data_IF_241955100786
#
_entry.id   IF_241955100786
#
_cell.length_a   1.000
_cell.length_b   1.000
_cell.length_c   1.000
_cell.angle_alpha   90.00
_cell.angle_beta   90.00
_cell.angle_gamma   90.00
#
_symmetry.space_group_name_H-M   'P 1'
#
loop_
_entity.id
_entity.type
_entity.pdbx_description
1 polymer ?
#
# COMPACT_ATOMS: atom_id res chain seq x y z
N UNK A 1 -32.82 -0.72 24.32
CA UNK A 1 -31.28 -1.54 24.83
C UNK A 1 -31.41 -2.86 24.07
N UNK A 2 -31.69 -3.79 24.00
CA UNK A 2 -31.69 -4.81 22.81
C UNK A 2 -31.65 -4.53 21.53
N UNK A 3 -32.26 -3.76 21.12
CA UNK A 3 -31.91 -3.54 19.44
C UNK A 3 -30.10 -2.38 19.20
N UNK A 4 -30.00 -1.95 19.94
CA UNK A 4 -28.94 -0.93 19.87
C UNK A 4 -27.56 -2.40 20.22
N UNK A 5 -27.77 -3.54 21.50
CA UNK A 5 -26.70 -4.11 21.62
C UNK A 5 -26.88 -5.17 20.47
N UNK A 6 -27.73 -5.54 19.91
CA UNK A 6 -28.08 -6.15 18.22
C UNK A 6 -27.32 -6.10 17.10
N UNK A 7 -27.28 -4.70 17.34
CA UNK A 7 -26.60 -3.77 15.97
C UNK A 7 -25.13 -4.01 16.75
N UNK A 8 -24.80 -3.65 17.38
CA UNK A 8 -23.29 -4.16 18.16
C UNK A 8 -22.71 -5.09 17.84
N UNK A 9 -23.67 -6.42 18.68
CA UNK A 9 -23.15 -7.30 18.16
C UNK A 9 -22.84 -7.64 16.43
N UNK A 10 -24.16 -7.37 16.03
CA UNK A 10 -24.16 -7.87 14.12
C UNK A 10 -22.93 -7.33 13.64
N UNK A 11 -22.26 -6.02 13.82
CA UNK A 11 -21.07 -5.00 13.50
C UNK A 11 -19.89 -6.12 13.57
N UNK A 12 -19.79 -6.64 15.07
CA UNK A 12 -18.83 -7.69 15.42
C UNK A 12 -18.99 -8.64 14.89
N UNK A 13 -20.00 -9.61 14.59
CA UNK A 13 -20.19 -10.99 14.04
C UNK A 13 -19.52 -10.35 12.27
N UNK A 14 -19.94 -9.37 11.54
CA UNK A 14 -19.60 -8.73 10.70
C UNK A 14 -18.24 -8.75 10.39
N UNK A 15 -17.75 -7.74 11.13
CA UNK A 15 -16.33 -7.26 11.19
C UNK A 15 -15.11 -8.86 11.17
N UNK A 16 -15.89 -9.41 12.04
CA UNK A 16 -15.11 -10.87 12.47
C UNK A 16 -15.12 -11.89 10.83
N UNK A 17 -16.16 -11.86 10.40
CA UNK A 17 -17.05 -12.34 8.96
C UNK A 17 -16.23 -12.10 7.95
N UNK A 18 -15.43 -10.66 8.04
CA UNK A 18 -14.98 -9.69 7.14
C UNK A 18 -13.44 -10.37 7.22
N UNK A 19 -13.01 -10.41 8.36
CA UNK A 19 -11.58 -11.11 8.79
C UNK A 19 -11.33 -12.25 8.20
N UNK A 20 -12.33 -13.10 8.25
CA UNK A 20 -12.12 -14.64 8.24
C UNK A 20 -12.56 -14.86 6.46
N UNK A 21 -13.70 -14.31 5.81
CA UNK A 21 -13.52 -14.29 4.13
C UNK A 21 -13.01 -13.33 3.40
N UNK A 22 -12.05 -12.30 3.75
CA UNK A 22 -11.64 -11.38 3.11
C UNK A 22 -11.52 -11.59 1.78
N UNK A 23 -11.78 -10.53 1.14
CA UNK A 23 -11.80 -10.69 -0.32
C UNK A 23 -13.47 -11.45 -1.57
N UNK A 24 -13.47 -12.35 -0.55
CA UNK A 24 -14.94 -13.30 -1.24
C UNK A 24 -16.16 -12.45 -0.65
N UNK A 25 -16.12 -11.87 0.13
CA UNK A 25 -17.42 -10.77 0.76
C UNK A 25 -16.84 -9.63 0.36
N UNK A 26 -15.76 -9.18 0.29
CA UNK A 26 -15.73 -7.63 -0.36
C UNK A 26 -15.63 -7.43 -1.69
N UNK A 27 -15.70 -9.03 -2.35
CA UNK A 27 -16.13 -8.95 -4.11
C UNK A 27 -17.81 -8.97 -4.15
N UNK A 28 -18.55 -10.24 -3.23
CA UNK A 28 -19.84 -10.11 -3.14
C UNK A 28 -20.75 -8.67 -2.55
N UNK A 29 -20.13 -7.86 -2.15
CA UNK A 29 -21.17 -7.09 -1.26
C UNK A 29 -20.51 -5.89 -1.70
N UNK A 30 -19.36 -5.69 -1.88
CA UNK A 30 -18.50 -4.67 -2.09
C UNK A 30 -19.04 -4.36 -3.56
N UNK A 31 -19.13 -5.34 -4.56
CA UNK A 31 -20.25 -4.79 -6.08
C UNK A 31 -21.31 -4.61 -5.83
N UNK A 32 -22.36 -5.14 -4.06
CA UNK A 32 -23.56 -5.27 -4.37
C UNK A 32 -23.57 -3.55 -4.00
N UNK A 33 -23.12 -3.47 -3.01
CA UNK A 33 -23.00 -2.01 -2.15
C UNK A 33 -22.41 -0.72 -2.76
N UNK A 34 -21.13 -1.24 -3.88
CA UNK A 34 -20.78 -0.18 -4.61
C UNK A 34 -20.83 -0.11 -5.76
N UNK A 35 -21.96 -0.79 -6.38
CA UNK A 35 -22.67 -0.28 -7.40
C UNK A 35 -23.84 0.82 -7.07
N UNK A 36 -24.36 1.05 -5.61
CA UNK A 36 -25.72 1.72 -5.34
C UNK A 36 -24.56 3.26 -5.26
N UNK A 37 -23.47 2.98 -4.22
CA UNK A 37 -23.01 4.24 -3.90
C UNK A 37 -21.21 4.85 -4.54
N UNK A 38 -21.43 4.68 -6.33
CA UNK A 38 -20.63 5.07 -7.44
C UNK A 38 -19.41 6.16 -6.45
N UNK A 39 -18.22 5.31 -6.81
CA UNK A 39 -17.01 5.75 -6.95
C UNK A 39 -16.28 7.18 -6.19
N UNK A 40 -17.16 7.58 -4.91
CA UNK A 40 -16.80 8.94 -4.28
C UNK A 40 -15.98 8.41 -2.98
N UNK A 41 -16.06 7.07 -2.53
CA UNK A 41 -15.82 6.52 -1.06
C UNK A 41 -14.95 5.18 -1.14
N UNK A 42 -14.09 5.56 -2.58
CA UNK A 42 -13.15 4.22 -2.33
C UNK A 42 -12.23 3.84 -0.88
N UNK A 43 -12.33 2.76 -0.53
CA UNK A 43 -11.99 2.88 0.93
C UNK A 43 -12.89 3.60 2.45
N UNK A 44 -13.35 3.96 2.07
CA UNK A 44 -14.94 4.34 2.92
C UNK A 44 -15.69 3.80 3.50
N UNK A 45 -15.92 2.59 2.43
CA UNK A 45 -16.61 1.65 2.34
C UNK A 45 -16.11 0.25 2.56
N UNK A 46 -15.54 0.14 3.07
CA UNK A 46 -14.53 -1.32 3.13
C UNK A 46 -15.12 -1.88 4.37
N UNK A 47 -15.49 -2.98 4.44
CA UNK A 47 -16.36 -3.99 5.23
C UNK A 47 -16.08 -3.43 6.46
N UNK A 48 -14.69 -3.73 6.99
CA UNK A 48 -14.27 -3.36 8.46
C UNK A 48 -14.66 -2.25 9.12
N UNK A 49 -14.97 -0.79 8.27
CA UNK A 49 -15.25 0.47 8.37
C UNK A 49 -16.49 0.74 8.85
N UNK A 50 -17.86 0.05 7.89
CA UNK A 50 -18.72 -0.61 8.07
C UNK A 50 -19.11 -0.76 9.42
N UNK A 51 -19.05 -2.44 9.47
CA UNK A 51 -18.65 -2.60 10.92
C UNK A 51 -18.27 -2.39 11.88
N UNK A 52 -17.14 -1.79 11.70
CA UNK A 52 -17.03 -0.66 13.19
C UNK A 52 -17.73 0.40 13.16
N UNK A 53 -18.61 1.03 11.97
CA UNK A 53 -19.39 2.08 12.35
C UNK A 53 -20.84 1.31 13.29
N UNK A 54 -21.05 0.05 12.52
CA UNK A 54 -22.53 -0.43 13.04
C UNK A 54 -22.23 -0.78 14.93
N UNK A 55 -21.00 -1.06 14.79
CA UNK A 55 -20.41 -1.89 16.28
C UNK A 55 -20.26 -0.32 17.40
N UNK A 56 -19.83 0.37 16.89
CA UNK A 56 -19.99 1.62 17.58
C UNK A 56 -21.45 2.55 17.62
N UNK A 57 -22.31 2.33 16.77
CA UNK A 57 -23.50 3.21 17.04
C UNK A 57 -24.14 2.27 17.85
N UNK A 58 -24.01 0.46 17.90
CA UNK A 58 -24.88 -0.03 18.92
C UNK A 58 -24.52 -0.08 20.11
N UNK A 59 -23.14 -0.15 20.38
CA UNK A 59 -22.69 -0.26 21.62
C UNK A 59 -22.53 1.23 22.79
N UNK A 60 -22.39 2.40 21.30
CA UNK A 60 -22.31 3.74 21.87
C UNK A 60 -23.55 4.15 22.42
N UNK A 61 -24.77 3.92 21.34
CA UNK A 61 -26.34 3.81 21.68
C UNK A 61 -26.62 3.03 23.33
N UNK A 62 -26.10 2.06 22.98
CA UNK A 62 -26.81 0.81 24.40
C UNK A 62 -25.80 1.63 25.55
N UNK A 63 -25.04 2.25 25.63
CA UNK A 63 -24.16 2.94 26.93
C UNK A 63 -25.10 3.95 27.15
N UNK A 64 -25.40 4.99 26.32
CA UNK A 64 -25.80 6.31 26.42
C UNK A 64 -27.19 5.87 27.11
N UNK A 65 -28.07 5.07 26.24
CA UNK A 65 -29.27 4.93 26.82
C UNK A 65 -29.51 3.96 28.11
N UNK A 66 -28.54 3.46 28.52
CA UNK A 66 -28.23 2.52 29.69
C UNK A 66 -27.69 2.91 31.09
N UNK A 67 -26.86 4.31 30.63
CA UNK A 67 -26.70 4.86 31.43
C UNK A 67 -27.42 6.03 32.24
N UNK A 68 -27.69 6.59 31.22
CA UNK A 68 -28.26 8.15 31.33
C UNK A 68 -29.90 7.79 31.24
N UNK A 69 -30.76 6.85 31.23
CA UNK A 69 -31.87 6.80 30.80
C UNK A 69 -32.88 7.73 29.67
N UNK A 70 -31.54 9.04 29.17
CA UNK A 70 -32.21 9.68 28.03
C UNK A 70 -32.66 8.80 26.97
N UNK A 71 -34.11 9.07 26.20
CA UNK A 71 -34.58 8.87 25.46
C UNK A 71 -33.68 8.27 24.24
N UNK A 72 -34.34 7.22 23.31
CA UNK A 72 -33.70 6.90 22.48
C UNK A 72 -33.14 7.91 21.12
N UNK A 73 -33.66 8.75 21.14
CA UNK A 73 -32.89 10.06 20.05
C UNK A 73 -31.71 10.30 20.40
N UNK A 74 -31.49 10.73 22.53
CA UNK A 74 -29.91 10.85 22.46
C UNK A 74 -29.05 9.93 22.36
N UNK A 75 -29.53 8.78 22.84
CA UNK A 75 -28.72 7.29 22.40
C UNK A 75 -28.21 7.14 20.84
N UNK A 76 -29.56 7.12 19.85
CA UNK A 76 -28.87 7.22 18.29
C UNK A 76 -28.25 8.48 18.08
N UNK A 77 -27.99 9.43 18.44
CA UNK A 77 -26.97 10.47 18.08
C UNK A 77 -25.86 10.64 18.73
N UNK A 78 -25.65 10.11 19.77
CA UNK A 78 -24.40 9.77 20.66
C UNK A 78 -23.32 8.57 20.27
N UNK A 79 -24.37 7.35 19.59
CA UNK A 79 -23.76 6.24 18.96
C UNK A 79 -23.81 6.36 17.57
N UNK A 80 -24.57 7.65 16.98
CA UNK A 80 -23.70 7.84 15.56
C UNK A 80 -22.32 8.72 15.56
N UNK A 81 -22.59 9.63 16.21
CA UNK A 81 -21.08 10.13 16.55
C UNK A 81 -20.31 9.56 16.49
N UNK A 82 -19.91 8.28 18.04
CA UNK A 82 -19.01 7.22 18.40
C UNK A 82 -18.94 6.36 16.66
N UNK A 83 -19.75 6.21 16.24
CA UNK A 83 -19.45 5.34 14.69
C UNK A 83 -18.96 6.20 13.86
N UNK A 84 -19.49 7.26 13.52
CA UNK A 84 -18.23 8.20 12.23
C UNK A 84 -16.77 7.96 12.85
N UNK A 85 -16.40 8.20 14.68
CA UNK A 85 -15.44 8.70 14.64
C UNK A 85 -14.85 7.10 14.50
N UNK A 86 -15.12 6.45 14.90
CA UNK A 86 -14.81 4.90 14.61
C UNK A 86 -14.37 4.61 12.93
N UNK A 87 -15.55 4.66 12.59
CA UNK A 87 -15.47 4.23 10.88
C UNK A 87 -13.96 5.38 10.31
N UNK A 88 -13.47 6.93 11.12
CA UNK A 88 -12.57 7.63 10.48
C UNK A 88 -11.54 7.14 10.90
N UNK A 89 -11.45 6.78 12.11
CA UNK A 89 -10.42 5.94 12.70
C UNK A 89 -10.01 5.08 11.73
N UNK A 90 -11.09 3.69 11.60
CA UNK A 90 -10.24 2.27 10.85
C UNK A 90 -10.35 2.88 8.75
N UNK A 91 -11.11 3.81 8.97
CA UNK A 91 -10.24 4.51 7.17
C UNK A 91 -9.16 4.87 7.58
N UNK A 92 -8.64 5.91 8.28
CA UNK A 92 -7.31 6.67 8.21
C UNK A 92 -6.23 5.26 8.63
N UNK A 93 -6.34 4.42 9.71
CA UNK A 93 -5.67 3.63 9.79
C UNK A 93 -5.33 2.60 8.50
N UNK A 94 -6.32 2.10 8.15
CA UNK A 94 -6.57 1.38 7.01
C UNK A 94 -5.47 2.14 5.87
N UNK A 95 -5.71 3.33 5.47
CA UNK A 95 -4.94 3.96 4.42
C UNK A 95 -3.47 4.76 4.78
N UNK A 96 -3.23 4.51 6.01
CA UNK A 96 -2.15 4.74 6.96
C UNK A 96 -1.26 3.25 6.29
N UNK A 97 -1.77 2.43 6.54
CA UNK A 97 -1.01 0.47 6.55
C UNK A 97 -0.82 0.59 4.74
N UNK A 98 -1.70 1.11 3.83
CA UNK A 98 -2.09 1.01 2.29
C UNK A 98 -0.89 1.88 1.87
N UNK A 99 -0.36 2.59 2.69
CA UNK A 99 0.78 3.80 2.05
C UNK A 99 2.09 3.03 2.20
N UNK A 100 2.48 2.09 1.09
CA UNK A 100 3.76 2.08 0.77
C UNK A 100 4.10 2.82 0.26
N UNK A 101 5.36 3.27 1.14
CA UNK A 101 6.30 4.60 0.00
C UNK A 101 7.25 3.60 -1.36
N UNK A 102 6.40 3.76 -1.71
CA UNK A 102 7.28 2.77 -2.96
C UNK A 102 8.20 3.88 -3.75
N UNK A 103 9.47 3.66 -3.21
CA UNK A 103 10.90 4.22 -3.19
C UNK A 103 10.10 4.53 -5.39
N UNK A 104 10.47 5.92 -5.79
CA UNK A 104 9.98 5.72 -7.13
C UNK A 104 10.90 4.91 -7.47
N UNK A 105 9.77 4.61 -8.56
CA UNK A 105 10.36 2.95 -10.17
C UNK A 105 11.67 3.49 -10.29
N UNK A 106 12.77 3.10 -10.35
CA UNK A 106 13.76 3.22 -10.66
C UNK A 106 13.94 3.90 -12.29
N UNK A 107 14.10 4.90 -12.29
CA UNK A 107 14.43 5.28 -14.17
C UNK A 107 15.79 5.27 -14.62
N UNK A 108 15.81 5.04 -15.54
CA UNK A 108 17.15 5.15 -16.44
C UNK A 108 17.89 6.43 -16.16
N UNK A 109 17.21 7.36 -15.53
CA UNK A 109 18.55 8.51 -15.68
C UNK A 109 19.08 8.25 -14.23
N UNK A 110 18.01 7.38 -13.17
CA UNK A 110 18.41 7.28 -11.53
C UNK A 110 19.92 6.37 -11.79
N UNK A 111 20.11 5.57 -12.81
CA UNK A 111 21.57 5.01 -12.77
C UNK A 111 22.59 5.91 -13.53
N UNK A 112 22.64 7.05 -13.68
CA UNK A 112 23.49 7.99 -13.97
C UNK A 112 24.47 8.15 -12.81
N UNK A 113 25.51 8.28 -12.87
CA UNK A 113 26.68 7.98 -11.32
C UNK A 113 26.76 6.91 -10.16
N UNK A 114 25.64 5.62 -10.36
CA UNK A 114 25.71 4.73 -10.13
C UNK A 114 27.26 3.82 -10.18
N UNK A 115 27.37 3.73 -8.88
CA UNK A 115 28.56 2.51 -9.22
C UNK A 115 28.65 1.20 -9.15
N UNK A 116 29.08 0.11 -9.45
CA UNK A 116 29.03 -1.18 -9.93
C UNK A 116 29.83 -2.00 -10.42
N UNK A 117 30.18 -3.24 -10.49
CA UNK A 117 31.24 -4.08 -11.11
C UNK A 117 31.21 -4.97 -12.09
N UNK A 118 31.62 -4.83 -12.65
CA UNK A 118 31.79 -5.94 -14.41
C UNK A 118 31.46 -7.88 -14.03
N UNK A 119 30.40 -7.98 -14.62
CA UNK A 119 30.45 -9.32 -14.26
C UNK A 119 31.14 -10.54 -15.50
N UNK A 120 30.44 -10.02 -16.65
CA UNK A 120 31.21 -10.11 -18.03
C UNK A 120 32.03 -9.09 -18.51
N UNK A 121 33.48 -9.45 -19.03
CA UNK A 121 34.08 -8.36 -19.20
C UNK A 121 33.69 -7.47 -20.78
N UNK A 122 34.08 -6.65 -20.77
CA UNK A 122 33.54 -5.55 -21.61
C UNK A 122 34.69 -5.05 -22.88
N UNK A 123 34.49 -5.67 -24.01
CA UNK A 123 35.60 -5.85 -24.82
C UNK A 123 35.43 -4.26 -25.44
N UNK A 124 36.06 -3.96 -26.37
CA UNK A 124 36.19 -2.36 -26.95
C UNK A 124 35.05 -2.34 -28.01
N UNK A 125 34.80 -3.33 -28.89
CA UNK A 125 33.64 -3.00 -29.48
C UNK A 125 32.96 -4.03 -29.54
N UNK A 126 31.86 -3.73 -28.10
CA UNK A 126 30.31 -4.98 -28.01
C UNK A 126 30.26 -4.84 -26.45
N UNK A 127 29.37 -5.52 -26.04
CA UNK A 127 28.71 -5.46 -24.47
C UNK A 127 28.97 -6.56 -24.05
N UNK A 128 29.66 -5.91 -22.61
CA UNK A 128 29.61 -6.87 -21.62
C UNK A 128 28.41 -6.89 -20.24
N UNK A 129 28.76 -6.74 -19.55
CA UNK A 129 27.61 -7.06 -18.55
C UNK A 129 28.15 -6.92 -17.02
N UNK A 130 27.11 -5.65 -16.54
CA UNK A 130 27.63 -5.19 -15.20
C UNK A 130 26.53 -5.41 -14.25
N UNK A 131 26.68 -5.37 -12.45
CA UNK A 131 25.96 -5.42 -11.72
C UNK A 131 25.96 -4.04 -10.97
N UNK A 132 24.75 -3.32 -11.34
CA UNK A 132 24.37 -2.29 -10.66
C UNK A 132 23.35 -2.09 -9.05
N UNK A 133 24.24 -1.14 -8.30
CA UNK A 133 23.17 -1.31 -6.74
C UNK A 133 22.21 0.04 -7.00
N UNK A 134 20.55 -0.79 -7.44
CA UNK A 134 19.59 0.31 -7.26
C UNK A 134 18.80 0.53 -6.38
N UNK A 135 18.51 1.38 -5.57
CA UNK A 135 17.15 1.23 -4.59
C UNK A 135 17.56 -0.25 -3.62
N UNK A 136 19.42 -0.20 -2.93
CA UNK A 136 19.69 -1.81 -2.17
C UNK A 136 19.62 -3.08 -2.84
N UNK A 137 18.60 -3.32 -4.38
CA UNK A 137 18.56 -4.17 -5.00
C UNK A 137 19.96 -4.25 -6.41
N UNK A 138 20.26 -5.73 -6.57
CA UNK A 138 21.43 -5.92 -7.33
C UNK A 138 21.12 -5.98 -8.56
N UNK A 139 21.27 -5.07 -9.80
CA UNK A 139 20.21 -5.60 -10.96
C UNK A 139 21.73 -5.53 -12.22
N UNK A 140 21.46 -6.84 -13.03
CA UNK A 140 22.16 -7.04 -14.04
C UNK A 140 21.81 -6.45 -15.26
N UNK A 141 22.96 -5.21 -15.90
CA UNK A 141 22.83 -4.44 -17.32
C UNK A 141 23.69 -5.19 -17.73
N UNK A 142 23.31 -4.72 -19.48
CA UNK A 142 24.62 -4.52 -20.64
C UNK A 142 25.03 -3.39 -20.74
N UNK A 143 26.14 -3.33 -21.23
CA UNK A 143 27.27 -2.23 -20.81
C UNK A 143 28.36 -1.90 -21.26
N UNK A 144 28.28 -0.74 -22.41
CA UNK A 144 29.08 -0.78 -23.10
C UNK A 144 30.56 -0.13 -22.68
N UNK A 145 31.63 0.23 -23.16
CA UNK A 145 32.63 1.08 -22.46
C UNK A 145 33.66 1.18 -23.85
N UNK A 146 34.49 2.47 -23.51
CA UNK A 146 35.42 3.21 -24.81
C UNK A 146 36.65 2.25 -24.24
N UNK A 147 36.84 1.78 -23.68
CA UNK A 147 37.83 1.25 -23.19
C UNK A 147 37.61 -0.39 -23.28
N UNK A 148 38.07 -1.42 -23.17
CA UNK A 148 38.04 -2.96 -22.68
C UNK A 148 38.17 -2.66 -21.19
N UNK A 149 37.07 -3.84 -20.24
CA UNK A 149 36.92 -3.75 -18.99
C UNK A 149 36.79 -4.88 -18.43
N UNK A 150 37.95 -5.11 -17.88
CA UNK A 150 38.24 -6.86 -17.11
C UNK A 150 37.24 -7.02 -16.14
N UNK A 151 37.39 -8.59 -15.65
CA UNK A 151 35.56 -8.90 -14.79
C UNK A 151 36.16 -8.49 -13.62
N UNK A 152 35.15 -7.98 -12.78
CA UNK A 152 35.44 -7.20 -11.42
C UNK A 152 36.24 -6.08 -11.40
N UNK A 153 36.05 -5.80 -12.18
CA UNK A 153 36.56 -3.74 -12.26
C UNK A 153 35.71 -3.23 -11.95
N UNK A 154 35.65 -2.07 -10.80
CA UNK A 154 34.42 -0.96 -10.98
C UNK A 154 34.31 0.06 -11.98
N UNK A 155 33.10 0.46 -12.18
CA UNK A 155 32.91 0.99 -13.25
C UNK A 155 31.74 2.32 -12.59
N UNK A 156 31.82 2.85 -13.48
CA UNK A 156 30.71 3.96 -13.24
C UNK A 156 29.79 4.43 -14.58
N UNK A 157 28.21 4.28 -13.98
CA UNK A 157 27.56 4.48 -14.91
C UNK A 157 27.59 6.17 -15.84
N UNK A 158 27.99 6.30 -17.20
CA UNK A 158 27.85 8.00 -17.84
C UNK A 158 26.62 8.15 -18.33
N UNK A 159 25.89 6.90 -18.88
CA UNK A 159 24.66 7.37 -19.52
C UNK A 159 23.93 6.23 -19.56
N UNK A 160 22.46 6.16 -19.46
CA UNK A 160 21.51 5.22 -20.15
C UNK A 160 20.77 5.22 -21.51
N UNK A 161 22.01 3.92 -22.07
CA UNK A 161 21.83 3.65 -23.48
C UNK A 161 20.39 3.20 -23.89
N UNK A 162 19.77 2.40 -22.76
CA UNK A 162 18.28 1.86 -23.12
C UNK A 162 18.06 1.66 -21.93
N UNK A 163 16.84 0.85 -21.73
CA UNK A 163 15.95 0.35 -20.59
C UNK A 163 16.81 -0.83 -19.67
N UNK A 164 17.72 -1.32 -20.37
CA UNK A 164 18.52 -2.56 -19.78
C UNK A 164 19.80 -2.35 -20.28
N UNK A 165 20.38 -1.41 -21.42
CA UNK A 165 21.95 -1.10 -21.27
C UNK A 165 22.38 0.26 -21.13
N UNK A 166 23.92 0.26 -20.53
CA UNK A 166 24.34 1.49 -19.81
C UNK A 166 25.40 1.83 -20.69
N UNK A 167 26.19 2.80 -20.72
CA UNK A 167 27.60 3.42 -21.33
C UNK A 167 28.29 3.59 -19.87
N UNK A 168 29.38 2.81 -19.65
CA UNK A 168 30.34 2.84 -18.38
C UNK A 168 31.37 3.18 -18.49
N UNK A 169 32.67 3.64 -17.54
CA UNK A 169 33.84 4.09 -17.41
C UNK A 169 34.71 3.74 -16.28
N UNK A 170 35.48 2.97 -16.31
CA UNK A 170 36.31 2.10 -15.28
C UNK A 170 36.91 3.14 -14.00
N UNK A 171 36.90 2.68 -12.63
CA UNK A 171 37.26 4.37 -11.77
C UNK A 171 38.43 3.33 -11.93
N UNK A 172 39.49 5.07 -12.30
CA UNK A 172 40.99 5.07 -12.32
C UNK A 172 41.22 5.77 -11.12
N UNK A 173 41.72 4.93 -10.14
CA UNK A 173 42.44 4.74 -8.63
C UNK A 173 43.70 5.77 -8.42
#
# INVERSE_FOLDING_TARGET
MTVFLGLGIAGIALLALSLIFDGILEGLLGDALGGLLNGFFDGLLSLPVIAGFLSMLGFGGAIVLGTTGAGVPLALTAGAVAGVVAAWLTWKFSKALMRDQTTATPRGDDLVGTSGSVVTPIPADGYGEVLLRLAGQTVKFSAKSAVPVERGAEIWVEATLSTTSVTVRPVER
#
